data_IF_886270279010
#
_entry.id   IF_886270279010
#
_cell.length_a   1.000
_cell.length_b   1.000
_cell.length_c   1.000
_cell.angle_alpha   90.00
_cell.angle_beta   90.00
_cell.angle_gamma   90.00
#
_symmetry.space_group_name_H-M   'P 1'
#
loop_
_entity.id
_entity.type
_entity.pdbx_description
1 polymer ?
#
# COMPACT_ATOMS: atom_id res chain seq x y z
N UNK A 1 24.24 -8.71 5.42
CA UNK A 1 24.76 -9.83 6.39
C UNK A 1 22.70 -10.86 6.39
N UNK A 2 22.91 -11.71 6.36
CA UNK A 2 21.70 -12.42 6.02
C UNK A 2 20.99 -12.54 6.94
N UNK A 3 19.70 -12.06 7.36
CA UNK A 3 18.49 -11.91 8.32
C UNK A 3 17.70 -13.47 8.55
N UNK A 4 18.23 -14.41 8.57
CA UNK A 4 17.73 -15.81 8.56
C UNK A 4 18.56 -16.82 9.22
N UNK A 5 19.33 -16.09 10.06
CA UNK A 5 20.28 -16.89 11.03
C UNK A 5 19.11 -17.23 12.16
N UNK A 6 18.92 -18.47 12.64
CA UNK A 6 18.37 -18.97 13.76
C UNK A 6 19.17 -19.38 14.94
N UNK A 7 19.20 -18.68 16.05
CA UNK A 7 19.48 -18.87 17.25
C UNK A 7 18.86 -19.84 18.00
N UNK A 8 19.33 -20.61 18.55
CA UNK A 8 18.87 -21.53 20.03
C UNK A 8 19.05 -20.63 21.35
N UNK A 9 18.43 -21.32 22.34
CA UNK A 9 18.47 -20.74 23.87
C UNK A 9 19.29 -20.03 24.01
N UNK A 10 19.90 -21.03 24.44
CA UNK A 10 21.42 -20.66 24.83
C UNK A 10 22.33 -19.46 24.37
N UNK A 11 22.30 -19.59 23.06
CA UNK A 11 22.77 -18.53 22.25
C UNK A 11 21.97 -17.16 22.83
N UNK A 12 20.83 -17.29 22.18
CA UNK A 12 19.97 -16.37 22.84
C UNK A 12 20.22 -15.67 23.93
N UNK A 13 19.91 -16.53 24.83
CA UNK A 13 20.92 -15.74 26.52
C UNK A 13 22.13 -15.16 26.70
N UNK A 14 22.58 -15.62 25.69
CA UNK A 14 24.14 -15.02 25.33
C UNK A 14 24.23 -13.69 24.66
N UNK A 15 23.47 -13.93 23.80
CA UNK A 15 23.50 -12.46 22.89
C UNK A 15 22.42 -11.32 23.36
N UNK A 16 21.23 -11.44 24.69
CA UNK A 16 20.50 -10.86 25.26
C UNK A 16 20.97 -10.40 26.32
N UNK A 17 21.82 -11.13 26.99
CA UNK A 17 22.43 -10.42 28.54
C UNK A 17 21.29 -11.21 29.44
N UNK A 18 19.92 -11.87 29.36
CA UNK A 18 19.16 -11.96 30.20
C UNK A 18 19.41 -13.41 30.79
N UNK A 19 18.83 -13.60 32.21
CA UNK A 19 19.10 -14.42 33.28
C UNK A 19 17.67 -15.40 31.85
N UNK A 20 17.56 -16.97 32.63
CA UNK A 20 17.27 -17.89 31.79
C UNK A 20 15.29 -17.66 32.36
N UNK A 21 15.28 -17.67 33.67
CA UNK A 21 13.90 -17.15 33.58
C UNK A 21 13.52 -15.81 33.76
N UNK A 22 14.25 -14.99 33.28
CA UNK A 22 13.70 -13.31 33.01
C UNK A 22 13.33 -13.31 31.43
N UNK A 23 14.23 -14.26 30.75
CA UNK A 23 14.36 -14.40 29.41
C UNK A 23 12.61 -15.59 28.89
N UNK A 24 12.77 -16.50 29.56
CA UNK A 24 11.25 -17.22 29.05
C UNK A 24 9.68 -16.31 29.58
N UNK A 25 9.96 -15.64 30.62
CA UNK A 25 9.20 -14.96 31.27
C UNK A 25 8.71 -13.86 30.24
N UNK A 26 9.30 -13.21 29.41
CA UNK A 26 9.48 -12.46 28.52
C UNK A 26 9.21 -12.85 27.18
N UNK A 27 9.23 -14.18 27.04
CA UNK A 27 9.10 -14.96 25.81
C UNK A 27 7.80 -15.36 26.09
N UNK A 28 7.05 -15.80 27.26
CA UNK A 28 5.88 -16.46 27.55
C UNK A 28 4.86 -14.85 27.41
N UNK A 29 5.31 -14.19 27.33
CA UNK A 29 4.41 -12.69 27.98
C UNK A 29 4.36 -11.73 26.24
N UNK A 30 5.70 -12.00 25.95
CA UNK A 30 5.53 -11.05 24.29
C UNK A 30 5.65 -11.92 23.00
N UNK A 31 6.37 -12.95 23.70
CA UNK A 31 6.70 -14.02 22.43
C UNK A 31 5.45 -13.97 21.28
N UNK A 32 3.86 -14.00 21.50
CA UNK A 32 3.26 -14.40 20.29
C UNK A 32 3.04 -12.60 19.67
N UNK A 33 3.28 -11.47 20.50
CA UNK A 33 3.26 -10.48 19.55
C UNK A 33 4.50 -10.48 19.04
N UNK A 34 5.81 -10.78 19.12
CA UNK A 34 7.06 -10.79 18.48
C UNK A 34 7.37 -12.24 17.47
N UNK A 35 6.08 -12.61 16.97
CA UNK A 35 6.33 -13.75 15.88
C UNK A 35 7.18 -15.22 16.73
N UNK A 36 7.19 -15.43 17.59
CA UNK A 36 8.41 -16.23 18.54
C UNK A 36 7.25 -17.49 18.62
N UNK A 37 7.23 -18.42 17.47
CA UNK A 37 6.58 -19.59 17.71
C UNK A 37 7.34 -20.34 18.66
N UNK A 38 6.06 -20.66 19.83
CA UNK A 38 6.36 -21.96 20.22
C UNK A 38 5.68 -23.11 20.05
N UNK A 39 6.31 -24.32 18.89
CA UNK A 39 5.96 -25.27 18.87
C UNK A 39 5.82 -26.08 20.24
N UNK A 40 4.79 -26.48 20.63
CA UNK A 40 4.99 -27.60 21.97
C UNK A 40 5.66 -28.97 21.61
N UNK A 41 6.70 -29.24 20.87
CA UNK A 41 7.29 -30.16 20.81
C UNK A 41 9.00 -30.39 20.13
N UNK A 42 9.28 -28.75 19.90
CA UNK A 42 10.26 -28.29 19.36
C UNK A 42 11.19 -27.06 19.72
N UNK A 43 12.02 -27.24 20.21
CA UNK A 43 13.25 -26.26 21.31
C UNK A 43 13.14 -24.94 20.55
N UNK A 44 12.25 -23.36 21.12
CA UNK A 44 12.21 -22.77 20.15
C UNK A 44 13.71 -21.87 20.26
N UNK A 45 13.36 -21.90 18.50
CA UNK A 45 14.76 -21.34 17.92
C UNK A 45 14.18 -19.45 17.96
N UNK A 46 15.00 -18.21 17.47
CA UNK A 46 14.97 -16.74 17.71
C UNK A 46 16.07 -16.54 17.09
N UNK A 47 15.30 -15.46 16.03
CA UNK A 47 16.06 -14.45 14.97
C UNK A 47 16.93 -13.34 15.73
N UNK A 48 18.26 -12.84 15.90
CA UNK A 48 18.50 -11.83 16.35
C UNK A 48 17.65 -10.85 16.71
N UNK A 49 16.81 -10.04 15.47
CA UNK A 49 16.05 -9.34 15.81
C UNK A 49 14.71 -9.68 16.80
N UNK A 50 14.38 -10.61 17.16
CA UNK A 50 13.58 -10.90 18.45
C UNK A 50 14.37 -11.20 20.09
N UNK A 51 15.41 -11.40 19.71
CA UNK A 51 16.47 -11.38 20.93
C UNK A 51 16.74 -10.19 21.25
N UNK A 52 17.11 -9.24 20.15
CA UNK A 52 17.39 -7.59 21.15
C UNK A 52 16.05 -6.61 20.98
N UNK A 53 14.72 -6.96 20.72
CA UNK A 53 13.04 -6.98 21.15
C UNK A 53 12.98 -7.01 22.44
N UNK A 54 13.23 -8.59 22.85
CA UNK A 54 13.22 -9.05 24.25
C UNK A 54 14.18 -8.24 25.27
N UNK A 55 15.06 -8.09 25.42
CA UNK A 55 15.97 -7.52 25.35
C UNK A 55 15.79 -5.53 25.92
N UNK A 56 14.88 -4.99 24.69
CA UNK A 56 14.74 -3.62 24.96
C UNK A 56 13.45 -3.65 25.68
N UNK A 57 12.53 -4.65 25.19
CA UNK A 57 11.20 -4.58 26.62
C UNK A 57 11.72 -4.95 27.97
N UNK A 58 12.57 -5.74 28.45
CA UNK A 58 13.15 -5.41 29.34
C UNK A 58 13.87 -4.33 29.85
N UNK A 59 14.60 -3.49 29.45
CA UNK A 59 14.86 -2.14 29.61
C UNK A 59 13.52 -1.42 29.85
N UNK A 60 12.40 -1.82 29.04
CA UNK A 60 11.26 -0.60 28.97
C UNK A 60 10.52 -0.88 30.33
N UNK A 61 10.39 -2.21 30.72
CA UNK A 61 9.74 -2.40 32.16
C UNK A 61 10.51 -2.19 33.16
N UNK A 62 12.16 -2.09 33.52
CA UNK A 62 12.87 -1.81 33.96
C UNK A 62 12.63 -0.20 34.32
N UNK A 63 12.66 0.84 33.50
CA UNK A 63 13.51 1.92 33.24
C UNK A 63 11.71 2.78 33.38
N UNK A 64 10.34 2.40 32.79
CA UNK A 64 9.62 3.32 32.82
C UNK A 64 8.28 3.00 33.59
N UNK A 65 8.27 2.28 34.98
CA UNK A 65 7.21 1.99 35.74
C UNK A 65 6.46 1.92 34.96
N UNK A 66 6.08 1.15 34.10
CA UNK A 66 4.71 0.17 33.50
C UNK A 66 4.55 -0.97 33.77
N UNK A 67 3.26 -1.58 33.85
CA UNK A 67 3.53 -2.65 34.03
C UNK A 67 3.58 -3.58 32.45
N UNK A 68 3.43 -5.15 32.95
CA UNK A 68 3.55 -6.00 31.97
C UNK A 68 2.58 -5.60 30.65
N UNK A 69 1.22 -5.56 31.03
CA UNK A 69 -0.35 -5.87 30.45
C UNK A 69 -0.20 -4.36 29.55
N UNK A 70 0.44 -3.36 30.06
CA UNK A 70 0.61 -1.33 29.73
C UNK A 70 2.02 -1.70 28.53
N UNK A 71 2.66 -3.04 28.96
CA UNK A 71 3.57 -2.93 27.75
C UNK A 71 3.03 -3.71 26.85
N UNK A 72 2.52 -4.88 27.05
CA UNK A 72 2.32 -5.90 26.25
C UNK A 72 1.35 -4.96 25.48
N UNK A 73 0.36 -4.48 25.51
CA UNK A 73 -0.67 -3.69 24.90
C UNK A 73 -0.05 -2.37 23.99
N UNK A 74 1.25 -1.85 24.99
CA UNK A 74 1.77 -0.86 23.73
C UNK A 74 2.47 -1.55 22.90
N UNK A 75 2.85 -2.78 22.33
CA UNK A 75 3.96 -3.52 21.77
C UNK A 75 3.06 -4.08 21.02
N UNK A 76 1.87 -4.20 21.34
CA UNK A 76 0.59 -5.13 20.50
C UNK A 76 0.16 -4.32 19.52
N UNK A 77 -0.25 -3.00 20.29
CA UNK A 77 -0.11 -1.81 19.34
C UNK A 77 0.77 -1.46 18.45
N UNK A 78 2.50 -1.85 18.47
CA UNK A 78 3.13 -1.02 18.16
C UNK A 78 3.53 -2.49 16.86
N UNK A 79 3.46 -3.55 17.85
CA UNK A 79 3.49 -4.89 16.89
C UNK A 79 2.20 -5.18 15.47
N UNK A 80 1.29 -4.55 15.97
CA UNK A 80 0.33 -4.59 14.97
C UNK A 80 0.45 -3.42 13.99
N UNK A 81 1.23 -2.45 13.81
CA UNK A 81 1.74 -1.13 13.14
C UNK A 81 2.94 -1.62 12.46
N UNK A 82 4.43 -2.88 13.00
CA UNK A 82 5.35 -3.49 12.75
C UNK A 82 5.05 -4.89 11.81
N UNK A 83 4.03 -5.60 12.53
CA UNK A 83 3.58 -7.11 12.12
C UNK A 83 3.30 -7.56 10.62
N UNK A 84 2.67 -6.72 9.77
CA UNK A 84 2.97 -6.80 8.42
C UNK A 84 2.99 -5.19 7.85
N UNK A 85 4.02 -4.91 7.06
CA UNK A 85 3.19 -3.78 6.69
C UNK A 85 3.05 -3.64 4.95
N UNK A 86 1.87 -3.10 5.46
CA UNK A 86 0.97 -3.15 4.14
C UNK A 86 2.00 -2.46 3.14
N UNK A 87 2.33 -3.15 2.01
CA UNK A 87 2.84 -2.56 0.65
C UNK A 87 1.69 -1.61 0.24
N UNK A 88 1.86 0.02 -0.36
CA UNK A 88 1.16 0.88 -1.00
C UNK A 88 1.60 0.91 -2.60
N UNK A 89 0.79 0.58 -3.39
CA UNK A 89 1.55 1.16 -4.59
C UNK A 89 0.11 2.15 -5.19
N UNK A 90 0.55 3.51 -5.33
CA UNK A 90 -0.39 4.75 -5.61
C UNK A 90 -0.66 4.37 -7.38
N UNK A 91 -1.69 4.90 -8.32
CA UNK A 91 -1.90 4.80 -9.38
C UNK A 91 -2.19 6.23 -9.59
N UNK A 92 -1.44 6.63 -9.96
CA UNK A 92 -1.90 8.03 -10.43
C UNK A 92 -1.81 9.29 -12.05
N UNK A 93 -2.06 10.31 -12.14
CA UNK A 93 -2.02 11.00 -13.80
C UNK A 93 -1.97 12.04 -13.25
N UNK A 94 -1.48 12.61 -14.29
CA UNK A 94 -1.76 14.29 -14.26
C UNK A 94 -2.98 14.93 -15.23
N UNK A 95 -3.74 14.24 -15.68
CA UNK A 95 -4.95 14.12 -16.70
C UNK A 95 -5.85 12.99 -15.88
N UNK A 96 -7.15 13.55 -16.15
CA UNK A 96 -8.40 12.75 -16.40
C UNK A 96 -8.17 11.55 -17.84
N UNK A 97 -8.83 10.67 -17.50
CA UNK A 97 -8.90 9.48 -18.99
C UNK A 97 -7.99 8.80 -19.93
N UNK A 98 -6.45 9.14 -18.47
CA UNK A 98 -5.65 7.95 -19.53
C UNK A 98 -5.84 6.47 -18.75
N UNK A 99 -6.85 6.11 -17.89
CA UNK A 99 -6.79 4.69 -17.81
C UNK A 99 -6.78 4.30 -16.51
N UNK A 100 -6.10 5.55 -15.53
CA UNK A 100 -5.97 5.20 -14.24
C UNK A 100 -7.12 4.13 -13.31
N UNK A 101 -7.80 3.77 -13.37
CA UNK A 101 -8.75 3.24 -12.72
C UNK A 101 -8.78 2.07 -13.28
N UNK A 102 -8.64 2.15 -14.68
CA UNK A 102 -8.51 0.68 -15.12
C UNK A 102 -7.20 -0.36 -15.11
N UNK A 103 -6.25 0.73 -14.79
CA UNK A 103 -4.70 0.39 -14.59
C UNK A 103 -4.95 -0.36 -13.06
N UNK A 104 -5.36 0.32 -12.35
CA UNK A 104 -5.75 0.24 -10.44
C UNK A 104 -6.21 -0.96 -10.18
N UNK A 105 -7.34 -1.14 -10.89
CA UNK A 105 -8.20 -2.37 -10.46
C UNK A 105 -7.37 -3.77 -11.23
N UNK A 106 -7.06 -3.40 -12.43
CA UNK A 106 -6.34 -4.42 -12.93
C UNK A 106 -5.21 -5.27 -12.63
N UNK A 107 -4.33 -4.11 -11.65
CA UNK A 107 -3.02 -4.66 -11.49
C UNK A 107 -3.44 -4.88 -10.11
N UNK A 108 -4.59 -4.62 -9.26
CA UNK A 108 -5.24 -5.40 -8.25
C UNK A 108 -5.37 -6.66 -8.68
N UNK A 109 -6.17 -6.76 -9.66
CA UNK A 109 -6.47 -8.33 -9.65
C UNK A 109 -5.68 -9.53 -9.73
N UNK A 110 -4.02 -8.95 -10.83
CA UNK A 110 -3.46 -9.51 -11.23
C UNK A 110 -2.61 -10.17 -9.66
N UNK A 111 -2.16 -8.96 -8.70
CA UNK A 111 -1.54 -8.92 -7.76
C UNK A 111 -1.77 -10.35 -7.02
N UNK A 112 -3.62 -10.38 -6.54
CA UNK A 112 -4.73 -11.29 -6.35
C UNK A 112 -4.09 -12.28 -6.47
N UNK A 113 -3.70 -12.87 -8.08
CA UNK A 113 -3.24 -13.95 -8.62
C UNK A 113 -2.40 -14.73 -8.19
N UNK A 114 -1.19 -13.44 -8.36
CA UNK A 114 0.38 -14.05 -7.36
C UNK A 114 0.04 -14.16 -5.30
N UNK A 115 -0.93 -14.32 -5.39
CA UNK A 115 -1.33 -14.83 -3.82
C UNK A 115 -1.47 -13.77 -3.06
N UNK A 116 -1.53 -12.44 -3.34
CA UNK A 116 -1.43 -11.29 -2.19
C UNK A 116 -2.99 -10.82 -2.17
N UNK A 117 -3.58 -10.55 -0.95
CA UNK A 117 -4.75 -9.88 -0.76
C UNK A 117 -4.81 -8.73 -0.97
N UNK A 118 -4.72 -7.83 -1.70
CA UNK A 118 -5.11 -6.48 -2.30
C UNK A 118 -6.35 -5.50 -1.98
N UNK A 119 -6.17 -4.76 -1.07
CA UNK A 119 -7.34 -3.72 -1.22
C UNK A 119 -7.26 -2.40 -1.65
N UNK A 120 -8.21 -2.19 -2.83
CA UNK A 120 -8.05 -1.00 -3.78
C UNK A 120 -8.76 0.19 -2.81
N UNK A 121 -7.78 1.11 -2.42
CA UNK A 121 -8.63 2.55 -2.21
C UNK A 121 -9.20 2.99 -3.47
N UNK A 122 -10.30 3.37 -3.36
CA UNK A 122 -11.03 4.32 -4.62
C UNK A 122 -10.94 5.35 -3.79
N UNK A 123 -9.45 6.29 -4.07
CA UNK A 123 -9.61 8.17 -3.50
C UNK A 123 -9.32 9.18 -4.64
N UNK A 124 -10.50 8.49 -5.68
CA UNK A 124 -11.18 9.69 -6.73
C UNK A 124 -12.31 10.62 -6.55
N UNK A 125 -12.15 11.25 -4.90
CA UNK A 125 -13.52 11.93 -4.96
C UNK A 125 -14.57 12.85 -5.49
N UNK A 126 -13.95 13.10 -6.93
CA UNK A 126 -14.77 13.27 -7.86
C UNK A 126 -15.48 12.27 -8.87
N UNK A 127 -14.70 11.61 -9.31
CA UNK A 127 -15.11 10.21 -10.07
C UNK A 127 -15.07 8.81 -9.38
N UNK A 128 -15.15 8.11 -8.58
CA UNK A 128 -15.28 6.82 -7.88
C UNK A 128 -16.02 6.02 -8.63
N UNK A 129 -14.94 5.17 -9.68
CA UNK A 129 -15.46 4.18 -10.49
C UNK A 129 -14.79 2.95 -10.21
N UNK A 130 -14.07 2.65 -9.61
CA UNK A 130 -12.76 1.15 -9.32
C UNK A 130 -14.46 0.33 -9.03
N UNK A 131 -15.64 0.57 -8.46
CA UNK A 131 -16.50 -0.37 -8.01
C UNK A 131 -17.37 -1.05 -9.20
N UNK A 132 -17.52 -0.03 -10.53
CA UNK A 132 -18.37 -0.46 -11.80
C UNK A 132 -17.28 -1.39 -12.30
N UNK A 133 -15.75 -1.56 -12.28
CA UNK A 133 -15.11 -2.34 -13.07
C UNK A 133 -14.51 -3.95 -12.05
N UNK A 134 -14.99 -3.84 -11.11
CA UNK A 134 -15.19 -5.06 -10.47
C UNK A 134 -16.93 -5.55 -10.37
N UNK A 135 -17.63 -4.95 -10.78
CA UNK A 135 -19.02 -5.48 -10.84
C UNK A 135 -19.66 -5.05 -9.30
N UNK A 136 -19.25 -4.67 -8.72
CA UNK A 136 -19.93 -4.32 -7.28
C UNK A 136 -20.72 -3.10 -7.37
N UNK A 137 -21.62 -2.87 -6.09
CA UNK A 137 -22.16 -1.98 -5.70
C UNK A 137 -22.80 -1.38 -4.68
N UNK A 138 -21.55 -1.05 -4.00
CA UNK A 138 -21.49 -0.56 -2.89
C UNK A 138 -22.53 0.24 -2.13
N UNK A 139 -23.20 -0.13 -0.89
CA UNK A 139 -24.04 0.68 -0.43
C UNK A 139 -23.32 1.57 0.63
N UNK A 140 -22.41 1.80 1.57
CA UNK A 140 -22.10 2.35 1.88
C UNK A 140 -20.31 2.47 1.18
N UNK A 141 -19.52 4.28 1.62
CA UNK A 141 -18.71 4.73 1.22
C UNK A 141 -17.42 4.88 2.10
N UNK A 142 -16.39 5.56 1.81
CA UNK A 142 -15.58 6.76 3.23
C UNK A 142 -16.56 7.64 3.79
N UNK A 143 -17.13 8.10 3.29
CA UNK A 143 -18.26 9.31 3.85
C UNK A 143 -18.86 8.76 5.06
N UNK A 144 -19.52 7.60 5.07
CA UNK A 144 -20.23 6.87 5.76
C UNK A 144 -19.18 6.57 7.31
N UNK A 145 -17.91 6.04 6.61
CA UNK A 145 -16.67 5.71 7.71
C UNK A 145 -16.48 6.96 8.68
N UNK A 146 -16.25 8.36 8.04
CA UNK A 146 -15.98 9.60 8.01
C UNK A 146 -16.94 10.41 9.44
N UNK A 147 -18.07 10.01 8.97
CA UNK A 147 -19.08 10.27 9.60
C UNK A 147 -19.32 9.72 11.15
N UNK A 148 -18.89 8.60 11.06
CA UNK A 148 -18.97 7.49 12.29
C UNK A 148 -20.43 6.66 12.20
N UNK A 149 -20.72 7.10 10.88
CA UNK A 149 -22.14 5.59 10.76
C UNK A 149 -22.06 4.67 10.42
N UNK A 150 -20.35 4.10 9.77
CA UNK A 150 -20.03 2.95 9.84
C UNK A 150 -19.00 2.58 9.82
N UNK A 151 -18.59 1.07 10.54
CA UNK A 151 -17.11 0.71 10.70
C UNK A 151 -16.43 0.16 9.30
N UNK A 152 -15.29 0.35 9.11
CA UNK A 152 -14.68 0.16 8.34
C UNK A 152 -14.42 -0.98 7.48
N UNK A 153 -14.84 -2.14 8.13
CA UNK A 153 -14.92 -3.54 8.17
C UNK A 153 -16.45 -3.40 7.40
N UNK A 154 -17.48 -2.72 7.23
CA UNK A 154 -18.72 -2.44 6.77
C UNK A 154 -18.63 -2.01 5.76
N UNK A 155 -18.05 -0.91 5.03
CA UNK A 155 -17.57 -0.61 4.04
C UNK A 155 -17.02 -1.05 3.12
N UNK A 156 -15.75 -2.03 3.34
CA UNK A 156 -15.42 -2.77 2.70
C UNK A 156 -15.93 -3.87 1.75
N UNK A 157 -15.86 -3.84 0.67
CA UNK A 157 -16.89 -4.68 -0.37
C UNK A 157 -16.00 -5.58 -0.80
N UNK A 158 -15.84 -7.29 -0.62
CA UNK A 158 -15.12 -8.28 -0.80
C UNK A 158 -15.53 -8.65 -3.02
N UNK A 159 -14.84 -8.14 -3.83
CA UNK A 159 -14.94 -8.89 -5.21
C UNK A 159 -14.80 -10.32 -5.32
N UNK A 160 -15.20 -11.13 -6.30
CA UNK A 160 -14.85 -12.34 -7.02
C UNK A 160 -13.81 -12.45 -7.45
N UNK A 161 -12.86 -11.75 -7.32
CA UNK A 161 -11.64 -11.85 -7.83
C UNK A 161 -10.50 -11.74 -6.99
N UNK A 162 -10.79 -11.84 -5.91
CA UNK A 162 -9.66 -11.87 -4.45
C UNK A 162 -9.04 -10.65 -4.01
N UNK A 163 -9.89 -9.65 -4.65
CA UNK A 163 -9.67 -8.00 -3.93
C UNK A 163 -11.31 -7.36 -2.90
N UNK A 164 -10.16 -6.43 -2.10
CA UNK A 164 -11.28 -6.16 -1.77
C UNK A 164 -11.24 -4.65 -2.28
N UNK A 165 -12.21 -3.76 -1.57
CA UNK A 165 -12.54 -2.63 -2.56
C UNK A 165 -13.17 -1.82 -0.86
N UNK A 166 -12.77 -0.47 -0.94
CA UNK A 166 -12.86 0.63 -0.02
C UNK A 166 -13.33 1.51 -1.09
N UNK A 167 -14.98 1.76 -1.14
CA UNK A 167 -15.49 2.73 -1.85
C UNK A 167 -15.23 3.81 -1.61
N UNK A 168 -14.59 5.26 -2.59
CA UNK A 168 -14.49 6.63 -2.46
C UNK A 168 -15.96 7.21 -1.89
N UNK A 169 -15.77 8.32 -1.58
CA UNK A 169 -16.97 9.14 -0.80
C UNK A 169 -17.03 10.77 -2.02
N UNK A 170 -18.20 11.14 -1.58
CA UNK A 170 -18.48 12.24 -2.58
C UNK A 170 -17.84 13.21 -1.64
N UNK A 171 -17.35 13.36 -0.42
CA UNK A 171 -17.08 14.30 1.04
C UNK A 171 -15.79 14.57 1.29
N UNK A 172 -14.42 15.41 0.24
CA UNK A 172 -13.62 15.69 0.28
C UNK A 172 -12.60 16.12 1.74
N UNK A 173 -14.05 17.03 2.27
CA UNK A 173 -14.10 18.22 2.92
C UNK A 173 -14.08 17.06 4.40
N UNK A 174 -14.83 16.29 4.55
CA UNK A 174 -15.23 15.55 5.85
C UNK A 174 -14.22 14.97 6.64
N UNK A 175 -12.85 14.48 5.96
CA UNK A 175 -11.38 13.69 6.53
C UNK A 175 -11.28 15.07 7.28
N UNK A 176 -11.00 16.12 7.27
CA UNK A 176 -10.07 17.23 7.47
C UNK A 176 -11.33 17.84 9.15
N UNK A 177 -12.33 17.72 8.88
CA UNK A 177 -13.25 18.04 9.91
C UNK A 177 -12.91 16.68 11.28
N UNK A 178 -12.56 15.51 11.17
CA UNK A 178 -12.46 14.69 11.89
C UNK A 178 -12.18 14.98 13.72
N UNK A 179 -12.97 14.55 14.47
CA UNK A 179 -12.34 14.71 15.90
C UNK A 179 -11.02 14.18 15.95
N UNK A 180 -10.46 14.36 17.33
CA UNK A 180 -9.31 13.80 17.61
C UNK A 180 -9.89 12.29 18.28
N UNK A 181 -10.56 11.49 18.47
CA UNK A 181 -11.28 10.77 19.37
C UNK A 181 -11.32 9.81 18.00
N UNK A 182 -12.37 10.33 17.27
CA UNK A 182 -12.64 9.34 15.69
C UNK A 182 -11.33 9.22 14.69
N UNK A 183 -10.51 10.05 15.00
CA UNK A 183 -9.08 9.66 14.30
C UNK A 183 -8.48 8.33 15.39
N UNK A 184 -8.35 8.81 16.37
CA UNK A 184 -8.00 7.04 16.97
C UNK A 184 -8.57 5.95 16.58
N UNK A 185 -9.72 6.11 16.77
CA UNK A 185 -10.89 5.12 16.65
C UNK A 185 -10.21 4.62 15.02
N UNK A 186 -10.58 5.40 14.19
CA UNK A 186 -9.86 4.75 12.42
C UNK A 186 -8.73 4.31 12.53
N UNK A 187 -7.82 5.08 13.24
CA UNK A 187 -6.53 4.19 13.28
C UNK A 187 -6.37 2.69 13.35
N UNK A 188 -7.04 2.85 14.77
CA UNK A 188 -7.51 1.10 15.42
C UNK A 188 -8.27 -0.04 14.24
N UNK A 189 -9.67 1.21 13.65
CA UNK A 189 -10.21 -0.10 12.21
C UNK A 189 -8.97 -0.29 11.26
N UNK A 190 -7.85 0.74 11.00
CA UNK A 190 -6.91 0.28 9.64
C UNK A 190 -5.99 -0.77 10.17
N UNK A 191 -5.58 -0.62 11.03
CA UNK A 191 -4.77 -1.41 12.25
C UNK A 191 -5.14 -2.85 11.93
N UNK A 192 -6.70 -3.42 12.45
CA UNK A 192 -7.38 -4.80 12.59
C UNK A 192 -7.26 -4.91 10.52
N UNK A 193 -7.00 -3.71 9.52
CA UNK A 193 -7.16 -4.44 8.59
C UNK A 193 -6.02 -5.16 8.03
N UNK A 194 -4.98 -4.89 8.31
CA UNK A 194 -3.49 -5.23 8.47
C UNK A 194 -3.30 -6.87 8.36
N UNK A 195 -4.18 -7.01 9.06
CA UNK A 195 -4.12 -8.73 9.35
C UNK A 195 -5.27 -9.64 8.04
N UNK A 196 -5.91 -8.89 6.99
CA UNK A 196 -6.86 -9.29 6.52
C UNK A 196 -6.00 -9.14 4.78
N UNK A 197 -5.12 -7.93 4.12
CA UNK A 197 -4.64 -7.25 3.76
C UNK A 197 -3.40 -7.11 3.60
N UNK A 198 -2.59 -7.47 2.15
CA UNK A 198 -0.69 -7.15 2.39
C UNK A 198 -0.83 -6.20 1.70
N UNK A 199 -1.25 -5.44 0.99
CA UNK A 199 -1.03 -4.80 -0.33
C UNK A 199 -2.26 -3.70 -0.04
N UNK A 200 -1.93 -2.51 -0.16
CA UNK A 200 -2.92 -1.41 -0.96
C UNK A 200 -2.69 -0.99 -2.56
N UNK A 201 -3.47 -0.62 -3.15
CA UNK A 201 -3.82 -0.24 -4.30
C UNK A 201 -4.52 0.45 -4.33
N UNK A 202 -3.66 2.22 -4.46
CA UNK A 202 -4.74 3.71 -4.40
C UNK A 202 -4.91 4.34 -5.68
N UNK A 203 -6.12 3.89 -5.97
CA UNK A 203 -6.93 4.89 -7.27
C UNK A 203 -6.28 6.30 -7.13
N UNK A 204 -6.10 7.38 -7.30
CA UNK A 204 -5.90 8.27 -6.97
C UNK A 204 -7.25 9.14 -7.81
N UNK A 205 -7.36 10.32 -7.28
CA UNK A 205 -7.78 11.24 -8.57
C UNK A 205 -6.66 11.90 -9.55
N UNK A 206 -7.12 12.57 -10.86
CA UNK A 206 -6.14 13.36 -11.49
C UNK A 206 -5.37 14.68 -11.15
N UNK A 207 -4.27 14.58 -11.41
CA UNK A 207 -3.73 16.10 -11.43
C UNK A 207 -3.03 16.37 -10.10
N UNK A 208 -2.25 17.43 -9.82
CA UNK A 208 -1.43 17.61 -8.59
C UNK A 208 -1.89 18.07 -7.16
N UNK A 209 -3.67 18.18 -7.05
CA UNK A 209 -3.84 18.38 -5.72
C UNK A 209 -3.51 18.12 -4.48
N UNK A 210 -3.76 18.63 -3.51
CA UNK A 210 -3.50 18.41 -2.16
C UNK A 210 -3.71 16.80 -2.23
N UNK A 211 -4.96 16.04 -2.20
CA UNK A 211 -5.25 15.19 -1.93
C UNK A 211 -4.67 13.94 -2.86
N UNK A 212 -4.30 14.14 -3.87
CA UNK A 212 -3.64 13.23 -4.99
C UNK A 212 -2.27 13.45 -3.31
N UNK A 213 -1.58 14.23 -4.00
CA UNK A 213 0.15 14.19 -3.23
C UNK A 213 -0.06 13.49 -1.95
N UNK A 214 -1.18 13.95 -0.96
CA UNK A 214 -1.27 13.04 0.13
C UNK A 214 -1.22 11.42 0.18
N UNK A 215 -1.79 10.96 -1.05
CA UNK A 215 -1.86 9.71 -1.09
C UNK A 215 -0.45 9.46 -1.98
N UNK A 216 0.46 9.93 -2.49
CA UNK A 216 1.51 9.85 -3.04
C UNK A 216 2.44 9.50 -2.35
N UNK A 217 2.38 10.39 -1.01
CA UNK A 217 2.96 10.22 0.14
C UNK A 217 3.71 8.76 0.80
N UNK A 218 2.18 8.38 1.25
CA UNK A 218 2.10 7.14 1.75
C UNK A 218 2.46 5.98 1.08
N UNK A 219 2.67 5.97 0.01
CA UNK A 219 2.88 5.28 -1.63
C UNK A 219 4.57 4.65 -1.55
N UNK A 220 4.35 2.82 -1.50
CA UNK A 220 5.81 2.56 -1.69
C UNK A 220 6.42 2.96 -2.73
N UNK A 221 5.24 2.28 -3.85
CA UNK A 221 5.56 2.91 -5.86
C UNK A 221 4.59 3.73 -6.12
N UNK A 222 4.99 4.43 -6.77
CA UNK A 222 4.15 5.49 -7.05
C UNK A 222 4.00 5.11 -9.01
N UNK A 223 2.85 4.63 -9.19
CA UNK A 223 2.80 4.41 -11.06
C UNK A 223 2.07 5.84 -11.29
N UNK A 224 2.40 6.77 -12.21
CA UNK A 224 2.45 7.23 -13.27
C UNK A 224 2.11 7.11 -14.15
N UNK A 225 0.92 7.20 -14.91
CA UNK A 225 0.27 6.64 -15.94
C UNK A 225 0.16 7.85 -17.06
N UNK A 226 0.13 7.76 -18.21
CA UNK A 226 0.39 8.35 -19.08
C UNK A 226 -0.34 7.87 -20.50
N UNK A 227 -0.34 8.39 -21.27
CA UNK A 227 -0.38 8.14 -23.09
C UNK A 227 0.73 8.63 -24.14
N UNK A 228 0.43 8.13 -25.13
CA UNK A 228 1.08 8.63 -26.21
C UNK A 228 1.08 10.11 -26.64
N UNK A 229 -0.21 10.54 -26.09
CA UNK A 229 -0.41 11.84 -26.13
C UNK A 229 0.48 13.08 -25.56
N UNK A 230 0.89 14.46 -25.97
CA UNK A 230 2.01 15.28 -25.77
C UNK A 230 1.27 15.83 -24.57
N UNK A 231 0.09 16.56 -24.36
CA UNK A 231 -0.69 17.18 -23.11
C UNK A 231 -0.95 15.79 -21.84
N UNK A 232 -0.84 14.80 -22.35
CA UNK A 232 -1.14 13.40 -21.00
C UNK A 232 0.67 13.12 -20.41
N UNK A 233 1.81 13.29 -21.34
CA UNK A 233 2.65 13.46 -21.28
C UNK A 233 3.25 14.87 -20.22
N UNK A 234 3.19 15.41 -20.82
CA UNK A 234 3.18 17.30 -19.71
C UNK A 234 2.23 17.24 -18.81
N UNK A 235 1.27 16.38 -18.32
CA UNK A 235 0.84 16.62 -17.11
C UNK A 235 1.09 15.56 -16.32
N UNK A 236 1.65 14.34 -16.79
CA UNK A 236 2.87 13.41 -16.13
C UNK A 236 3.72 14.09 -15.67
N UNK A 237 4.55 14.53 -16.29
CA UNK A 237 5.64 15.38 -15.89
C UNK A 237 5.62 16.17 -14.34
N UNK A 238 4.12 17.31 -14.68
CA UNK A 238 3.95 17.85 -13.09
C UNK A 238 3.88 16.75 -12.51
N UNK A 239 2.90 15.61 -12.56
CA UNK A 239 2.63 14.85 -10.93
C UNK A 239 4.29 14.57 -10.67
N UNK A 240 5.59 13.76 -11.58
CA UNK A 240 6.83 13.59 -10.96
C UNK A 240 7.19 14.64 -10.18
N UNK A 241 6.99 15.49 -10.94
CA UNK A 241 7.75 17.24 -10.51
C UNK A 241 7.24 17.70 -8.90
N UNK A 242 5.65 17.58 -8.81
CA UNK A 242 5.29 17.75 -7.97
C UNK A 242 5.60 16.77 -6.54
N UNK A 243 5.36 15.38 -6.75
CA UNK A 243 5.69 14.35 -6.11
C UNK A 243 6.73 14.67 -5.53
N UNK A 244 8.23 14.88 -6.48
CA UNK A 244 9.43 15.40 -5.49
C UNK A 244 9.31 16.58 -5.15
N UNK A 245 9.05 17.53 -5.25
CA UNK A 245 9.12 18.84 -4.19
C UNK A 245 8.40 18.57 -3.17
N UNK A 246 6.85 17.54 -3.06
CA UNK A 246 6.55 17.58 -1.60
C UNK A 246 7.23 16.58 -1.05
N UNK A 247 8.19 15.53 -1.07
CA UNK A 247 9.33 14.42 -0.61
C UNK A 247 8.58 13.26 -0.30
N UNK A 248 7.78 13.29 -1.92
CA UNK A 248 7.39 12.11 -1.45
C UNK A 248 8.38 10.78 -2.15
N UNK A 249 8.18 10.05 -0.95
CA UNK A 249 9.90 8.55 -0.73
C UNK A 249 9.10 7.55 -1.93
N UNK A 250 8.08 7.45 -2.17
CA UNK A 250 7.99 6.17 -3.06
C UNK A 250 8.67 6.08 -4.02
N UNK A 251 8.61 4.92 -4.67
CA UNK A 251 9.81 4.83 -6.18
C UNK A 251 8.53 5.18 -7.44
N UNK A 252 8.88 6.42 -8.15
CA UNK A 252 8.38 6.58 -8.83
C UNK A 252 8.51 5.80 -10.39
N UNK A 253 7.84 5.30 -10.58
CA UNK A 253 8.14 4.66 -12.19
C UNK A 253 6.73 5.03 -13.22
N UNK A 254 6.83 4.48 -14.41
CA UNK A 254 6.00 6.11 -15.74
C UNK A 254 5.48 4.36 -16.50
N UNK A 255 4.18 4.41 -16.59
CA UNK A 255 3.51 3.22 -17.30
C UNK A 255 2.65 4.14 -18.62
N UNK A 256 3.28 3.29 -19.53
CA UNK A 256 2.35 4.34 -21.00
C UNK A 256 1.26 3.08 -21.60
N UNK A 257 -0.16 3.86 -20.99
CA UNK A 257 -1.32 3.43 -21.34
C UNK A 257 -1.55 3.45 -23.05
N UNK A 258 -2.17 2.85 -23.69
CA UNK A 258 -2.84 3.44 -25.25
C UNK A 258 -1.73 3.29 -25.84
N UNK A 259 -0.54 2.46 -26.03
CA UNK A 259 -0.16 2.35 -27.17
C UNK A 259 -0.01 1.22 -28.08
N UNK A 260 0.40 1.54 -29.12
CA UNK A 260 0.36 0.62 -30.61
C UNK A 260 1.04 -0.08 -30.44
N UNK A 261 2.28 0.03 -29.78
CA UNK A 261 3.55 -0.78 -30.02
C UNK A 261 4.47 -0.79 -28.51
N UNK A 262 5.61 -1.66 -28.26
CA UNK A 262 6.26 -1.26 -27.35
C UNK A 262 7.28 -0.25 -27.16
N UNK A 263 7.90 -0.21 -28.48
CA UNK A 263 8.51 1.15 -29.63
C UNK A 263 8.03 2.44 -29.16
N UNK A 264 6.78 2.36 -29.21
CA UNK A 264 5.74 3.85 -29.19
C UNK A 264 5.99 3.94 -27.43
N UNK A 265 5.62 3.00 -26.44
CA UNK A 265 5.95 3.49 -24.87
C UNK A 265 7.23 3.63 -24.41
N UNK A 266 7.92 3.01 -24.69
CA UNK A 266 9.64 3.42 -24.46
C UNK A 266 10.12 4.97 -25.09
N UNK A 267 9.51 5.06 -26.24
CA UNK A 267 9.72 6.71 -26.71
C UNK A 267 9.08 7.57 -26.29
N UNK A 268 7.38 7.60 -25.62
CA UNK A 268 6.99 8.28 -25.00
C UNK A 268 8.11 8.61 -23.41
N UNK A 269 8.24 7.28 -22.65
CA UNK A 269 9.24 7.44 -21.72
C UNK A 269 10.06 8.22 -21.81
N UNK A 270 10.78 7.80 -22.57
CA UNK A 270 12.48 8.17 -22.64
C UNK A 270 12.57 10.17 -23.33
N UNK A 271 11.19 10.47 -23.55
CA UNK A 271 11.13 12.01 -23.69
C UNK A 271 10.77 12.55 -22.28
N UNK A 272 9.85 12.03 -21.74
CA UNK A 272 9.23 12.11 -20.34
C UNK A 272 10.58 11.94 -19.41
N UNK A 273 11.49 11.03 -19.12
CA UNK A 273 12.30 10.55 -18.25
C UNK A 273 13.53 12.18 -18.15
N UNK A 274 13.90 12.03 -19.79
CA UNK A 274 14.58 13.11 -19.71
C UNK A 274 14.29 14.52 -19.81
N UNK A 275 13.15 15.10 -19.89
CA UNK A 275 12.21 15.87 -18.97
C UNK A 275 11.92 15.92 -17.85
N UNK A 276 12.31 15.05 -16.96
CA UNK A 276 12.13 14.63 -15.61
C UNK A 276 13.41 15.29 -15.23
N UNK A 277 14.33 14.18 -15.29
CA UNK A 277 15.46 14.05 -14.63
C UNK A 277 15.86 15.80 -14.99
N UNK A 278 15.48 16.81 -15.93
CA UNK A 278 16.29 18.05 -16.51
C UNK A 278 15.55 19.12 -15.08
N UNK A 279 14.09 18.39 -14.64
CA UNK A 279 13.89 18.93 -13.63
C UNK A 279 13.80 19.00 -12.51
N UNK A 280 14.22 17.62 -12.31
CA UNK A 280 14.06 17.40 -10.79
C UNK A 280 15.71 16.94 -10.04
N UNK A 281 16.03 16.71 -10.94
CA UNK A 281 17.41 15.68 -10.73
C UNK A 281 17.24 14.38 -10.59
N UNK A 282 16.04 14.21 -10.71
CA UNK A 282 15.71 12.32 -10.12
C UNK A 282 15.05 11.75 -12.29
N UNK A 283 15.57 10.21 -12.28
CA UNK A 283 15.34 10.08 -13.58
C UNK A 283 13.84 8.62 -13.27
N UNK A 284 12.62 8.84 -13.29
CA UNK A 284 12.00 7.75 -12.78
C UNK A 284 12.10 6.40 -13.49
N UNK A 285 11.60 5.39 -13.09
CA UNK A 285 11.63 3.82 -14.07
C UNK A 285 11.01 3.72 -15.06
N UNK A 286 11.16 2.72 -15.68
CA UNK A 286 9.79 2.23 -17.11
C UNK A 286 9.11 1.63 -16.25
N UNK A 287 7.71 1.38 -16.13
CA UNK A 287 7.37 0.14 -15.36
C UNK A 287 7.19 -0.92 -17.15
N UNK A 288 6.31 0.13 -17.68
CA UNK A 288 6.17 -1.10 -19.19
C UNK A 288 5.04 -0.16 -19.88
N UNK A 289 4.47 -1.02 -20.57
CA UNK A 289 3.58 -0.10 -21.76
C UNK A 289 2.04 -1.10 -21.75
N UNK A 290 1.06 -0.58 -21.95
CA UNK A 290 -0.05 -1.03 -22.00
C UNK A 290 -1.08 -0.99 -23.45
N UNK A 291 -0.65 -1.97 -24.01
CA UNK A 291 -1.38 -1.80 -25.45
C UNK A 291 -2.39 -1.32 -25.91
N UNK A 292 -2.91 -0.44 -26.46
CA UNK A 292 -4.64 -0.67 -27.07
C UNK A 292 -5.12 -1.62 -27.38
N UNK A 293 -6.24 -1.88 -26.71
CA UNK A 293 -7.31 -3.20 -27.00
C UNK A 293 -8.40 -3.51 -26.59
N UNK A 294 -9.00 -3.83 -27.91
CA UNK A 294 -10.63 -3.60 -27.97
C UNK A 294 -11.17 -4.50 -26.87
N UNK A 295 -10.95 -4.80 -26.53
CA UNK A 295 -11.52 -5.98 -25.19
C UNK A 295 -11.63 -4.98 -24.18
N UNK A 296 -10.68 -4.20 -23.50
CA UNK A 296 -11.14 -3.03 -22.35
C UNK A 296 -12.00 -2.87 -22.70
N UNK A 297 -12.77 -1.81 -23.68
CA UNK A 297 -13.81 -1.56 -23.47
C UNK A 297 -15.27 -2.21 -23.26
N UNK A 298 -15.23 -3.48 -23.88
CA UNK A 298 -15.89 -4.59 -23.68
C UNK A 298 -16.09 -5.27 -22.23
N UNK A 299 -14.84 -5.04 -21.10
CA UNK A 299 -14.91 -5.82 -20.23
C UNK A 299 -15.20 -4.55 -18.96
N UNK A 300 -15.45 -2.73 -19.43
CA UNK A 300 -15.53 -2.22 -19.04
C UNK A 300 -17.10 -2.13 -18.75
N UNK A 301 -17.78 -2.76 -19.99
CA UNK A 301 -19.43 -2.63 -20.27
C UNK A 301 -19.65 -3.61 -19.40
N UNK A 302 -19.10 -4.58 -19.46
CA UNK A 302 -19.25 -5.67 -18.33
C UNK A 302 -19.11 -5.53 -17.12
N UNK A 303 -18.66 -4.65 -16.52
CA UNK A 303 -17.57 -4.56 -15.22
C UNK A 303 -17.07 -5.86 -14.21
N UNK A 304 -16.30 -6.13 -15.61
CA UNK A 304 -15.55 -7.67 -15.17
C UNK A 304 -13.55 -7.22 -15.32
N UNK A 305 -13.32 -7.11 -14.62
CA UNK A 305 -11.70 -6.69 -15.18
C UNK A 305 -11.42 -7.31 -16.13
N UNK A 306 -10.67 -7.00 -17.02
CA UNK A 306 -9.86 -7.52 -18.03
C UNK A 306 -9.00 -9.06 -18.50
N UNK A 307 -8.06 -8.47 -16.85
CA UNK A 307 -7.54 -9.72 -16.97
C UNK A 307 -7.97 -11.00 -16.51
N UNK A 308 -9.42 -10.76 -15.57
CA UNK A 308 -10.30 -12.02 -15.93
C UNK A 308 -11.25 -11.71 -17.33
N UNK A 309 -11.93 -10.66 -18.05
CA UNK A 309 -12.70 -11.33 -18.40
C UNK A 309 -12.00 -11.98 -20.27
N UNK A 310 -10.53 -11.39 -20.74
CA UNK A 310 -10.03 -12.16 -21.46
C UNK A 310 -8.60 -11.95 -21.07
N UNK A 311 -8.62 -12.78 -20.71
CA UNK A 311 -6.81 -13.29 -19.99
C UNK A 311 -6.21 -14.01 -21.16
N UNK A 312 -6.13 -14.01 -22.13
CA UNK A 312 -5.39 -14.13 -23.33
C UNK A 312 -4.77 -12.83 -24.24
N UNK A 313 -5.50 -11.52 -23.92
CA UNK A 313 -5.64 -10.51 -25.14
C UNK A 313 -4.20 -9.93 -24.78
N UNK A 314 -3.95 -8.88 -25.82
CA UNK A 314 -2.39 -8.40 -25.56
C UNK A 314 -2.25 -7.30 -24.40
N UNK A 315 -3.71 -6.73 -23.58
CA UNK A 315 -3.30 -6.23 -22.42
C UNK A 315 -3.58 -6.55 -21.49
N UNK A 316 -4.08 -8.14 -21.55
CA UNK A 316 -4.48 -8.75 -19.84
C UNK A 316 -2.72 -9.21 -19.87
N UNK A 317 -2.05 -10.15 -20.62
CA UNK A 317 -0.53 -10.25 -20.85
C UNK A 317 0.31 -9.44 -20.20
N UNK A 318 -0.13 -7.65 -20.52
CA UNK A 318 1.22 -6.73 -20.26
C UNK A 318 0.82 -6.56 -18.94
N UNK A 319 -0.63 -6.23 -18.60
CA UNK A 319 -1.22 -5.91 -17.30
C UNK A 319 -0.30 -6.99 -16.17
N UNK A 320 -0.55 -8.43 -16.53
CA UNK A 320 -0.01 -9.61 -15.65
C UNK A 320 1.32 -9.32 -15.39
N UNK A 321 2.39 -9.03 -16.60
CA UNK A 321 3.22 -8.61 -16.41
C UNK A 321 4.15 -7.43 -15.86
N UNK A 322 3.52 -6.32 -16.08
CA UNK A 322 3.58 -5.18 -15.18
C UNK A 322 3.23 -5.77 -13.30
N UNK A 323 2.19 -6.57 -13.12
CA UNK A 323 2.55 -6.89 -11.57
C UNK A 323 3.29 -7.87 -11.15
N UNK A 324 3.99 -8.74 -12.10
CA UNK A 324 5.47 -9.30 -11.80
C UNK A 324 6.40 -8.64 -11.38
N UNK A 325 6.73 -7.42 -12.71
CA UNK A 325 7.75 -6.78 -12.28
C UNK A 325 7.83 -6.10 -11.11
N UNK A 326 6.59 -5.30 -10.85
CA UNK A 326 6.45 -4.55 -9.56
C UNK A 326 7.03 -4.93 -8.55
N UNK A 327 6.43 -6.47 -8.49
CA UNK A 327 6.50 -7.29 -7.41
C UNK A 327 7.81 -7.86 -7.00
N UNK A 328 8.50 -8.24 -8.30
CA UNK A 328 10.44 -8.50 -8.30
C UNK A 328 11.18 -6.98 -7.76
N UNK A 329 10.48 -5.95 -8.28
CA UNK A 329 11.42 -4.88 -7.49
C UNK A 329 10.59 -4.26 -6.55
N UNK A 330 9.68 -4.92 -5.74
CA UNK A 330 9.23 -4.55 -4.11
C UNK A 330 10.44 -4.75 -3.86
N UNK A 331 10.73 -3.40 -2.72
CA UNK A 331 12.15 -3.79 -2.17
C UNK A 331 11.73 -4.58 -0.50
N UNK A 332 12.42 -4.89 0.32
CA UNK A 332 12.41 -5.28 1.95
C UNK A 332 11.41 -4.04 2.72
N UNK A 333 10.36 -3.91 2.66
CA UNK A 333 9.21 -3.56 3.65
C UNK A 333 9.54 -3.36 5.14
N UNK A 334 10.98 -4.01 5.62
CA UNK A 334 11.27 -3.65 7.20
C UNK A 334 12.58 -2.27 6.35
N UNK A 335 12.97 -1.96 5.54
CA UNK A 335 13.93 -0.88 5.72
C UNK A 335 13.37 0.57 5.08
N UNK A 336 12.07 0.88 5.37
CA UNK A 336 11.45 2.22 5.33
C UNK A 336 10.92 2.37 6.25
N UNK A 337 10.83 3.62 7.08
CA UNK A 337 10.01 4.66 8.15
C UNK A 337 9.13 4.81 7.35
N UNK A 338 7.53 4.11 8.03
CA UNK A 338 6.41 4.23 7.23
C UNK A 338 5.61 5.14 8.09
N UNK A 339 5.57 6.25 7.39
CA UNK A 339 3.86 6.76 7.71
C UNK A 339 3.06 5.95 7.02
N UNK A 340 2.36 5.29 8.49
CA UNK A 340 1.21 4.11 8.14
C UNK A 340 0.04 4.83 7.56
N UNK A 341 -1.27 3.92 6.52
CA UNK A 341 -2.56 4.41 6.43
C UNK A 341 -2.83 5.74 7.90
N UNK A 342 -2.43 5.59 9.01
CA UNK A 342 -3.25 6.18 9.87
C UNK A 342 -2.42 7.81 10.20
N UNK A 343 -1.33 7.80 9.33
CA UNK A 343 -0.65 9.03 9.07
C UNK A 343 -1.18 9.98 7.78
N UNK A 344 -1.70 9.15 7.08
CA UNK A 344 -2.55 9.29 5.84
C UNK A 344 -3.42 10.24 6.46
N UNK A 345 -4.68 9.48 7.29
CA UNK A 345 -6.06 9.57 7.39
C UNK A 345 -5.68 11.36 8.52
N UNK A 346 -4.53 10.91 9.26
CA UNK A 346 -4.64 12.11 10.60
C UNK A 346 -3.91 13.42 10.14
N UNK A 347 -2.85 12.71 8.97
CA UNK A 347 -2.56 14.29 8.24
C UNK A 347 -3.70 14.96 7.52
N UNK A 348 -4.41 14.38 6.67
CA UNK A 348 -5.40 14.95 6.07
C UNK A 348 -6.18 15.54 7.01
N UNK A 349 -6.02 15.44 8.29
CA UNK A 349 -6.89 15.89 9.39
C UNK A 349 -6.09 17.21 10.15
N UNK A 350 -4.84 17.16 9.48
CA UNK A 350 -4.36 18.50 10.32
C UNK A 350 -4.06 19.41 9.39
N UNK A 351 -4.37 19.32 8.01
CA UNK A 351 -3.88 20.83 6.73
C UNK A 351 -4.82 21.26 6.68
N UNK A 352 -6.01 20.91 7.29
CA UNK A 352 -7.21 21.92 6.98
C UNK A 352 -7.60 23.18 7.61
#
# INVERSE_FOLDING_TARGET
>A
MPATQRHDLREALRLSGLEEGRFRFLEKEFGRCLGIENVFFAPSVYTRRQILLLRKIEAILRSSGLDVAAVRDRIERYALVQGRSIWAVAVTSGKGGVGKTTVAVNLAVALARHGLHPLIVDADLGLANAHLLLGLFPEKSLDELIRGSAALEEIIVESAYGVGLLPGGSGSTALADLSAGRREELAGELQRLGNRTDSLVIDTGAGIGANVTRMLRIADDIVVVTTPNIAAGMDALGVIQAAEERGCRGRITVLVNRCRSEEEGREVFGRLSRAAHRLTGKTPAFLGYIPEDEHLEASFQKGVPITSFSPACRASRQIRHIASVILAERGNPAARDRESLLQLLGEAARAG
#
